data_IF_312381956361
#
_entry.id   IF_312381956361
#
_cell.length_a   1.000
_cell.length_b   1.000
_cell.length_c   1.000
_cell.angle_alpha   90.00
_cell.angle_beta   90.00
_cell.angle_gamma   90.00
#
_symmetry.space_group_name_H-M   'P 1'
#
loop_
_entity.id
_entity.type
_entity.pdbx_description
1 polymer ?
#
# COMPACT_ATOMS: atom_id res chain seq x y z
N UNK A 1 3.60 -36.82 22.25
CA UNK A 1 4.98 -35.58 22.23
C UNK A 1 4.04 -34.84 20.96
N UNK A 2 3.25 -33.92 21.31
CA UNK A 2 3.17 -32.90 20.39
C UNK A 2 4.02 -31.84 19.86
N UNK A 3 4.75 -31.91 18.83
CA UNK A 3 5.61 -31.31 18.42
C UNK A 3 4.49 -30.25 18.45
N UNK A 4 4.81 -28.79 19.22
CA UNK A 4 4.55 -27.33 19.27
C UNK A 4 5.23 -26.84 17.95
N UNK A 5 4.64 -26.77 16.78
CA UNK A 5 4.83 -26.44 15.57
C UNK A 5 5.48 -24.98 16.40
N UNK A 6 6.59 -24.57 16.35
CA UNK A 6 7.76 -23.60 16.95
C UNK A 6 7.33 -22.08 16.12
N UNK A 7 6.29 -21.67 15.83
CA UNK A 7 5.70 -20.57 15.02
C UNK A 7 6.66 -19.48 14.69
N UNK A 8 7.26 -19.88 13.49
CA UNK A 8 8.27 -18.26 13.29
C UNK A 8 7.67 -17.41 13.05
N UNK A 9 7.93 -16.11 13.83
CA UNK A 9 7.60 -14.94 13.83
C UNK A 9 7.66 -14.46 12.33
N UNK A 10 7.53 -13.45 11.24
CA UNK A 10 7.58 -13.38 10.18
C UNK A 10 9.28 -12.62 10.17
N UNK A 11 9.79 -12.91 9.11
CA UNK A 11 10.77 -12.24 9.00
C UNK A 11 10.59 -10.87 8.51
N UNK A 12 12.03 -10.05 9.58
CA UNK A 12 12.04 -8.88 9.87
C UNK A 12 12.30 -8.32 11.24
N UNK A 13 10.72 -9.53 11.96
CA UNK A 13 10.90 -8.80 13.45
C UNK A 13 12.12 -9.30 14.33
N UNK A 14 13.02 -10.12 14.11
CA UNK A 14 14.27 -9.80 14.93
C UNK A 14 14.86 -8.98 14.12
N UNK A 15 15.00 -8.48 12.92
CA UNK A 15 16.33 -7.10 12.93
C UNK A 15 15.64 -5.97 12.91
N UNK A 16 14.27 -5.44 13.12
CA UNK A 16 13.54 -4.43 13.07
C UNK A 16 13.30 -4.62 14.39
N UNK A 17 13.17 -5.25 15.67
CA UNK A 17 12.45 -5.19 16.82
C UNK A 17 13.36 -3.89 17.45
N UNK A 18 14.94 -3.41 17.37
CA UNK A 18 15.61 -2.48 18.12
C UNK A 18 15.24 -1.19 18.06
N UNK A 19 14.99 -0.27 18.65
CA UNK A 19 15.18 1.55 18.12
C UNK A 19 15.36 2.19 17.61
N UNK A 20 16.54 1.41 16.74
CA UNK A 20 17.73 2.04 16.33
C UNK A 20 17.42 2.01 14.73
N UNK A 21 16.79 0.50 13.93
CA UNK A 21 16.09 0.54 13.08
C UNK A 21 14.49 1.74 12.72
N UNK A 22 13.88 1.80 13.80
CA UNK A 22 12.93 2.54 13.92
C UNK A 22 13.26 3.88 13.36
N UNK A 23 14.53 4.44 14.27
CA UNK A 23 14.70 5.77 14.12
C UNK A 23 15.59 6.07 12.51
N UNK A 24 15.96 4.79 11.94
CA UNK A 24 16.76 5.30 11.22
C UNK A 24 16.02 5.16 9.65
N UNK A 25 15.17 4.01 10.11
CA UNK A 25 13.79 4.14 9.05
C UNK A 25 13.00 5.36 9.30
N UNK A 26 12.83 5.72 9.87
CA UNK A 26 12.23 7.62 10.18
C UNK A 26 12.85 8.34 9.77
N UNK A 27 14.70 8.48 9.82
CA UNK A 27 15.40 9.32 9.26
C UNK A 27 15.42 9.18 7.64
N UNK A 28 15.44 8.00 7.24
CA UNK A 28 15.35 7.91 5.87
C UNK A 28 14.27 8.39 4.88
N UNK A 29 12.88 7.87 5.83
CA UNK A 29 11.76 8.19 5.29
C UNK A 29 11.51 9.58 5.31
N UNK A 30 11.92 10.51 6.10
CA UNK A 30 11.57 11.99 6.38
C UNK A 30 12.45 13.02 5.54
N UNK A 31 13.42 12.43 6.09
CA UNK A 31 15.03 12.75 5.40
C UNK A 31 15.57 12.72 4.47
N UNK A 32 15.79 11.94 3.96
CA UNK A 32 16.83 11.31 3.09
C UNK A 32 16.35 11.13 1.73
N UNK A 33 14.63 10.52 1.76
CA UNK A 33 14.03 9.92 0.73
C UNK A 33 13.04 11.62 0.06
N UNK A 34 12.56 12.28 0.85
CA UNK A 34 12.16 13.91 0.45
C UNK A 34 12.95 14.20 -0.01
N UNK A 35 14.72 14.86 0.50
CA UNK A 35 15.53 15.43 -0.24
C UNK A 35 16.27 14.92 -1.16
N UNK A 36 16.27 13.63 -0.79
CA UNK A 36 16.62 13.11 -2.49
C UNK A 36 15.51 13.39 -4.04
N UNK A 37 14.08 12.88 -3.44
CA UNK A 37 13.37 13.63 -4.48
C UNK A 37 13.53 14.55 -5.04
N UNK A 38 13.78 15.85 -3.97
CA UNK A 38 13.93 17.37 -4.25
C UNK A 38 14.95 17.73 -5.01
N UNK A 39 16.03 17.18 -4.83
CA UNK A 39 16.94 17.28 -5.25
C UNK A 39 17.60 16.34 -6.66
N UNK A 40 16.47 14.99 -6.89
CA UNK A 40 16.18 14.61 -8.64
C UNK A 40 15.92 15.58 -9.26
N UNK A 41 14.62 16.45 -8.61
CA UNK A 41 13.36 17.01 -9.23
C UNK A 41 14.89 17.99 -9.64
N UNK A 42 15.31 18.76 -9.37
CA UNK A 42 16.27 20.13 -9.27
C UNK A 42 17.29 19.48 -10.68
N UNK A 43 18.02 18.45 -9.93
CA UNK A 43 18.72 17.95 -11.24
C UNK A 43 17.95 17.81 -12.44
N UNK A 44 16.79 17.43 -12.74
CA UNK A 44 15.65 17.00 -13.99
C UNK A 44 16.36 15.24 -14.15
N UNK A 45 17.21 14.66 -13.38
CA UNK A 45 17.16 13.08 -13.60
C UNK A 45 15.93 12.48 -13.46
N UNK A 46 15.28 12.51 -14.66
CA UNK A 46 13.75 11.94 -14.75
C UNK A 46 13.79 10.55 -14.15
N UNK A 47 14.63 9.95 -14.92
CA UNK A 47 14.90 8.45 -14.26
C UNK A 47 15.40 8.24 -12.98
N UNK A 48 15.88 8.38 -12.72
CA UNK A 48 16.30 7.94 -11.09
C UNK A 48 14.99 8.16 -10.48
N UNK A 49 14.19 9.23 -10.87
CA UNK A 49 12.76 9.23 -9.96
C UNK A 49 11.85 8.32 -10.69
N UNK A 50 11.97 7.97 -11.94
CA UNK A 50 11.04 6.82 -12.10
C UNK A 50 11.64 5.27 -11.69
N UNK A 51 12.65 5.53 -11.40
CA UNK A 51 13.55 4.15 -10.00
C UNK A 51 13.11 3.89 -8.70
N UNK A 52 13.03 5.39 -8.42
CA UNK A 52 12.57 5.74 -7.04
C UNK A 52 10.95 5.35 -6.89
N UNK A 53 10.55 5.89 -8.14
CA UNK A 53 8.79 5.51 -8.17
C UNK A 53 8.65 4.03 -8.23
N UNK A 54 9.61 3.36 -8.30
CA UNK A 54 8.71 1.56 -9.54
C UNK A 54 9.30 0.78 -7.44
N UNK A 55 10.40 1.64 -7.48
CA UNK A 55 11.00 0.77 -6.02
C UNK A 55 10.14 1.60 -4.88
N UNK A 56 9.15 2.39 -4.96
CA UNK A 56 8.16 2.48 -3.68
C UNK A 56 6.74 2.07 -3.61
N UNK A 57 6.69 1.60 -5.51
CA UNK A 57 5.36 0.93 -5.98
C UNK A 57 5.19 -0.58 -5.24
N UNK A 58 6.63 -1.26 -5.47
CA UNK A 58 6.76 -2.32 -5.03
C UNK A 58 6.78 -2.54 -3.52
N UNK A 59 7.33 -2.03 -3.09
CA UNK A 59 7.23 -1.74 -1.29
C UNK A 59 5.57 -1.78 -0.69
N UNK A 60 5.23 -0.57 -1.16
CA UNK A 60 4.12 -0.22 -0.76
C UNK A 60 2.50 -1.34 -1.43
N UNK A 61 2.86 -1.94 -2.47
CA UNK A 61 2.07 -3.00 -3.35
C UNK A 61 2.16 -3.90 -2.06
N UNK A 62 3.45 -4.59 -1.97
CA UNK A 62 3.52 -5.70 -0.67
C UNK A 62 3.09 -5.20 0.67
N UNK A 63 3.06 -3.98 1.17
CA UNK A 63 2.30 -3.26 2.15
C UNK A 63 0.61 -3.50 2.32
N UNK A 64 0.30 -3.16 1.08
CA UNK A 64 -1.16 -3.03 0.86
C UNK A 64 -1.62 -4.46 0.99
N UNK A 65 -1.26 -5.46 -0.21
CA UNK A 65 -1.53 -6.93 -0.15
C UNK A 65 -1.83 -7.46 1.27
N UNK A 66 -0.79 -7.28 2.24
CA UNK A 66 -0.45 -7.49 3.54
C UNK A 66 -1.79 -7.11 4.51
N UNK A 67 -2.22 -6.02 4.14
CA UNK A 67 -3.44 -5.22 4.66
C UNK A 67 -4.49 -5.78 3.94
N UNK A 68 -4.69 -5.34 2.79
CA UNK A 68 -5.83 -6.07 2.13
C UNK A 68 -6.17 -7.74 2.57
N UNK A 69 -4.90 -8.45 2.59
CA UNK A 69 -5.31 -10.09 3.61
C UNK A 69 -6.00 -9.96 5.08
N UNK A 70 -5.27 -8.85 5.59
CA UNK A 70 -6.12 -8.95 6.92
C UNK A 70 -7.92 -8.94 6.90
N UNK A 71 -7.86 -7.31 6.20
CA UNK A 71 -8.92 -7.22 5.95
C UNK A 71 -10.24 -8.48 5.23
N UNK A 72 -9.99 -9.03 4.12
CA UNK A 72 -10.54 -10.13 3.90
C UNK A 72 -10.58 -11.42 4.88
N UNK A 73 -9.79 -11.45 5.23
CA UNK A 73 -9.65 -12.67 6.37
C UNK A 73 -10.95 -12.11 7.67
N UNK A 74 -10.73 -10.76 8.28
CA UNK A 74 -11.81 -10.31 8.70
C UNK A 74 -13.08 -10.61 8.20
N UNK A 75 -13.32 -9.98 7.16
CA UNK A 75 -14.75 -9.47 6.90
C UNK A 75 -14.73 -11.20 5.79
N UNK A 76 -14.37 -12.48 5.94
CA UNK A 76 -15.01 -13.97 5.81
C UNK A 76 -14.98 -14.12 7.20
N UNK A 77 -14.54 -14.23 7.89
CA UNK A 77 -14.60 -14.81 9.28
C UNK A 77 -16.18 -13.90 9.79
N UNK A 78 -16.32 -12.90 9.19
CA UNK A 78 -17.87 -12.55 10.20
C UNK A 78 -18.80 -12.98 8.92
N UNK A 79 -18.63 -13.32 7.87
CA UNK A 79 -19.82 -13.52 6.98
C UNK A 79 -20.02 -15.19 7.55
N UNK A 80 -18.68 -16.02 7.35
CA UNK A 80 -18.95 -17.63 7.80
C UNK A 80 -19.64 -17.94 9.22
N UNK A 81 -19.36 -16.50 10.57
CA UNK A 81 -19.89 -16.74 11.78
C UNK A 81 -21.22 -16.65 11.67
N UNK A 82 -21.83 -15.63 10.90
CA UNK A 82 -23.36 -15.27 10.65
C UNK A 82 -23.79 -16.36 9.67
N UNK A 83 -23.00 -16.72 8.64
CA UNK A 83 -23.93 -18.23 8.30
C UNK A 83 -23.88 -19.13 9.08
N UNK A 84 -23.08 -19.86 9.92
CA UNK A 84 -23.32 -20.90 10.89
C UNK A 84 -24.19 -20.33 12.11
N UNK A 85 -24.53 -19.08 12.43
CA UNK A 85 -25.48 -18.37 13.32
C UNK A 85 -26.57 -18.91 12.67
N UNK A 86 -26.74 -18.73 11.40
CA UNK A 86 -27.77 -18.52 10.72
C UNK A 86 -28.57 -20.31 10.45
N UNK A 87 -27.60 -21.64 10.74
CA UNK A 87 -28.00 -22.57 10.04
C UNK A 87 -28.30 -23.25 11.52
N UNK A 88 -27.47 -22.99 12.73
CA UNK A 88 -27.96 -23.68 14.13
C UNK A 88 -29.56 -22.89 14.42
N UNK A 89 -30.14 -21.71 14.17
CA UNK A 89 -30.99 -21.51 14.19
C UNK A 89 -32.06 -22.21 13.71
N UNK A 90 -31.95 -22.68 12.66
CA UNK A 90 -33.03 -23.19 11.64
C UNK A 90 -33.10 -25.15 11.87
N UNK A 91 -32.03 -25.35 12.63
CA UNK A 91 -31.94 -26.56 12.95
C UNK A 91 -32.35 -26.64 14.24
N UNK A 92 -33.07 -26.22 15.13
CA UNK A 92 -32.80 -25.52 16.70
C UNK A 92 -34.64 -25.66 16.53
N UNK A 93 -34.95 -25.13 15.13
CA UNK A 93 -36.19 -25.27 15.07
C UNK A 93 -37.11 -26.74 14.49
N UNK A 94 -36.29 -27.28 14.10
CA UNK A 94 -37.08 -28.56 13.73
C UNK A 94 -36.78 -29.77 14.42
N UNK A 95 -35.58 -29.56 14.89
CA UNK A 95 -35.74 -30.67 16.30
C UNK A 95 -36.25 -30.40 17.45
N UNK A 96 -37.11 -29.84 18.03
CA UNK A 96 -37.94 -29.59 18.77
C UNK A 96 -39.34 -29.89 18.89
N UNK A 97 -39.29 -30.64 17.54
CA UNK A 97 -40.69 -31.18 17.43
C UNK A 97 -40.56 -33.02 18.14
N UNK A 98 -39.56 -33.46 18.18
CA UNK A 98 -39.73 -35.42 18.13
C UNK A 98 -39.22 -35.87 19.31
N UNK A 99 -38.24 -34.93 20.10
CA UNK A 99 -37.80 -35.70 21.17
C UNK A 99 -38.05 -35.24 22.78
N UNK A 100 -39.62 -35.06 23.30
CA UNK A 100 -40.14 -34.75 24.78
C UNK A 100 -39.98 -35.69 25.79
N UNK A 101 -40.00 -36.67 25.50
CA UNK A 101 -40.46 -38.10 26.14
C UNK A 101 -39.62 -38.95 26.70
N UNK A 102 -38.23 -39.10 26.51
CA UNK A 102 -37.16 -39.80 27.06
C UNK A 102 -36.25 -39.37 27.68
N UNK A 103 -36.06 -38.13 27.49
CA UNK A 103 -34.79 -37.34 27.68
C UNK A 103 -34.50 -36.57 29.32
N UNK A 104 -35.45 -37.03 30.26
CA UNK A 104 -35.56 -36.24 31.31
C UNK A 104 -34.88 -36.63 32.12
N UNK A 105 -34.75 -37.56 32.47
CA UNK A 105 -34.11 -38.86 33.67
C UNK A 105 -32.24 -38.93 33.34
N UNK A 106 -31.58 -39.38 32.42
CA UNK A 106 -30.74 -39.00 31.99
C UNK A 106 -30.28 -37.73 31.75
N UNK A 107 -30.96 -36.52 31.82
CA UNK A 107 -29.99 -35.17 31.77
C UNK A 107 -30.15 -35.00 33.62
N UNK A 108 -30.68 -35.61 34.52
CA UNK A 108 -30.66 -34.98 35.87
C UNK A 108 -29.38 -35.86 36.49
N UNK A 109 -28.78 -37.56 35.79
CA UNK A 109 -27.42 -37.67 35.76
C UNK A 109 -26.32 -37.51 35.29
N UNK A 110 -26.35 -36.78 34.23
CA UNK A 110 -25.67 -36.10 33.16
C UNK A 110 -24.72 -34.59 34.06
N UNK A 111 -26.01 -33.81 34.46
CA UNK A 111 -26.07 -32.62 35.19
C UNK A 111 -25.71 -32.68 36.12
N UNK A 112 -25.27 -33.63 37.01
CA UNK A 112 -24.57 -33.82 38.69
C UNK A 112 -23.14 -34.38 38.05
N UNK A 113 -22.47 -34.93 37.15
CA UNK A 113 -21.56 -34.98 36.40
C UNK A 113 -20.61 -33.94 35.65
N UNK A 114 -21.16 -33.29 35.44
CA UNK A 114 -20.78 -31.89 35.27
C UNK A 114 -20.69 -30.47 35.74
N UNK A 115 -20.88 -31.09 37.13
CA UNK A 115 -20.96 -29.94 38.18
C UNK A 115 -20.05 -29.74 38.92
N UNK A 116 -18.63 -30.69 38.85
CA UNK A 116 -17.31 -30.46 39.25
C UNK A 116 -16.53 -30.34 37.81
N UNK A 117 -16.56 -30.13 36.96
CA UNK A 117 -15.62 -29.42 35.59
C UNK A 117 -15.50 -28.07 36.49
N UNK A 118 -14.97 -27.24 36.49
CA UNK A 118 -14.78 -26.02 36.01
C UNK A 118 -15.04 -25.56 34.56
N UNK A 119 -16.21 -25.42 34.13
CA UNK A 119 -16.43 -24.97 32.77
C UNK A 119 -15.91 -23.42 33.33
N UNK A 120 -14.19 -23.25 32.70
CA UNK A 120 -14.38 -22.06 32.31
C UNK A 120 -14.98 -21.53 31.59
N UNK A 121 -16.25 -21.15 31.05
CA UNK A 121 -16.93 -20.38 30.51
C UNK A 121 -16.41 -19.42 29.29
N UNK A 122 -15.71 -20.00 28.32
CA UNK A 122 -14.46 -19.53 27.92
C UNK A 122 -15.71 -18.17 26.63
N UNK A 123 -15.39 -17.29 27.18
CA UNK A 123 -15.79 -15.87 26.80
C UNK A 123 -16.49 -16.23 24.81
N UNK A 124 -17.50 -15.78 24.65
CA UNK A 124 -17.54 -16.11 22.83
C UNK A 124 -16.77 -14.87 22.43
N UNK A 125 -16.59 -13.69 23.45
CA UNK A 125 -15.37 -12.76 22.87
C UNK A 125 -14.01 -13.34 22.68
N UNK A 126 -14.00 -13.97 23.68
CA UNK A 126 -12.18 -14.26 23.66
C UNK A 126 -12.25 -15.31 22.64
N UNK A 127 -13.35 -16.29 22.45
CA UNK A 127 -12.75 -17.52 21.79
C UNK A 127 -13.02 -16.60 19.95
N UNK A 128 -13.61 -15.91 19.54
CA UNK A 128 -13.43 -15.03 18.52
C UNK A 128 -12.73 -14.51 17.98
N UNK A 129 -11.54 -13.98 19.18
CA UNK A 129 -10.38 -12.74 19.04
C UNK A 129 -9.75 -13.96 18.96
N UNK A 130 -9.31 -14.96 19.58
CA UNK A 130 -8.44 -16.08 19.15
C UNK A 130 -8.45 -17.02 17.33
N UNK A 131 -10.27 -17.12 17.56
CA UNK A 131 -9.92 -17.19 15.96
C UNK A 131 -9.79 -16.54 14.80
N UNK A 132 -10.03 -15.08 15.26
CA UNK A 132 -9.69 -14.02 14.29
C UNK A 132 -7.97 -13.75 14.18
N UNK A 133 -7.48 -13.75 15.78
CA UNK A 133 -6.23 -13.65 15.67
C UNK A 133 -5.37 -14.97 14.87
N UNK A 134 -6.00 -15.69 14.55
CA UNK A 134 -5.31 -17.17 13.88
C UNK A 134 -5.67 -16.93 12.34
N UNK A 135 -6.64 -16.32 12.02
CA UNK A 135 -7.30 -16.19 10.43
C UNK A 135 -6.70 -15.08 9.95
N UNK A 136 -6.47 -14.29 10.83
CA UNK A 136 -5.52 -13.05 10.23
C UNK A 136 -3.85 -13.38 10.49
N UNK A 137 -3.42 -13.93 10.98
CA UNK A 137 -2.08 -14.48 11.02
C UNK A 137 -1.48 -14.86 9.76
N UNK A 138 -0.90 -15.07 8.76
CA UNK A 138 -0.71 -15.67 7.03
C UNK A 138 0.47 -16.58 7.60
N UNK A 139 0.19 -17.90 7.21
CA UNK A 139 1.01 -19.12 7.74
C UNK A 139 2.18 -19.16 7.10
N UNK A 140 2.23 -18.46 5.73
CA UNK A 140 3.30 -18.87 5.06
C UNK A 140 3.51 -17.55 3.93
N UNK A 141 4.67 -17.30 3.25
CA UNK A 141 4.80 -16.65 2.15
C UNK A 141 4.82 -17.08 0.83
N UNK A 142 4.06 -16.09 -0.23
CA UNK A 142 4.26 -16.72 -1.38
C UNK A 142 4.92 -17.92 -2.03
N UNK A 143 6.79 -17.22 -1.50
CA UNK A 143 8.07 -18.13 -2.00
C UNK A 143 8.02 -19.02 -1.30
N UNK A 144 7.49 -19.37 0.40
CA UNK A 144 7.63 -20.36 0.68
C UNK A 144 8.02 -22.10 0.42
N UNK A 145 6.73 -22.53 -0.62
CA UNK A 145 6.99 -23.70 -1.12
C UNK A 145 8.18 -23.45 -2.00
N UNK A 146 8.55 -23.08 -2.79
CA UNK A 146 9.87 -22.88 -3.20
C UNK A 146 11.50 -22.66 -2.82
N UNK A 147 10.81 -22.05 -1.37
CA UNK A 147 12.20 -22.04 -0.96
C UNK A 147 12.24 -23.30 -0.06
N UNK A 148 11.49 -24.27 0.43
CA UNK A 148 11.48 -25.47 0.98
C UNK A 148 12.39 -26.82 0.12
N UNK A 149 11.59 -26.23 -1.11
CA UNK A 149 12.49 -27.29 -1.98
C UNK A 149 13.75 -27.05 -2.51
N UNK A 150 14.52 -25.73 -2.80
CA UNK A 150 15.23 -25.07 -3.22
C UNK A 150 16.60 -25.25 -2.54
N UNK A 151 15.94 -24.03 -1.32
CA UNK A 151 17.32 -23.09 -0.79
C UNK A 151 17.35 -24.08 0.92
N UNK A 152 16.30 -25.03 1.27
CA UNK A 152 16.40 -25.25 2.34
C UNK A 152 16.03 -24.51 3.32
N UNK A 153 14.66 -24.23 3.13
CA UNK A 153 13.52 -23.07 3.92
C UNK A 153 14.02 -22.05 3.91
N UNK A 154 15.38 -21.37 3.76
CA UNK A 154 16.09 -20.03 3.58
C UNK A 154 15.20 -18.79 2.06
N UNK A 155 13.95 -18.40 2.40
CA UNK A 155 13.40 -17.71 2.24
C UNK A 155 13.88 -16.52 1.73
N UNK A 156 14.97 -15.52 1.71
CA UNK A 156 15.56 -14.75 1.22
C UNK A 156 16.40 -14.93 0.06
N UNK A 157 17.41 -16.21 0.00
CA UNK A 157 18.05 -16.96 -1.15
C UNK A 157 17.08 -17.00 -2.30
N UNK A 158 16.26 -17.80 -2.16
CA UNK A 158 14.92 -18.50 -2.96
C UNK A 158 14.50 -16.95 -3.73
N UNK A 159 14.01 -15.90 -2.78
CA UNK A 159 13.50 -14.89 -3.59
C UNK A 159 14.41 -13.95 -4.34
N UNK A 160 15.56 -13.98 -3.77
CA UNK A 160 17.13 -13.08 -4.56
C UNK A 160 17.24 -13.86 -5.63
N UNK A 161 17.62 -15.45 -5.46
CA UNK A 161 17.61 -16.27 -7.03
C UNK A 161 16.70 -16.11 -8.07
N UNK A 162 15.03 -16.03 -7.54
CA UNK A 162 13.74 -15.63 -8.67
C UNK A 162 13.91 -14.44 -9.09
N UNK A 163 14.23 -13.22 -8.31
CA UNK A 163 14.27 -11.58 -8.92
C UNK A 163 15.88 -11.36 -10.20
N UNK A 164 16.94 -12.46 -9.30
CA UNK A 164 17.53 -12.48 -10.33
C UNK A 164 17.76 -12.67 -11.57
N UNK A 165 16.99 -13.62 -11.73
CA UNK A 165 16.23 -14.91 -12.62
C UNK A 165 15.64 -13.57 -14.17
N UNK A 166 14.50 -13.06 -13.25
CA UNK A 166 14.08 -12.19 -13.42
C UNK A 166 14.24 -10.93 -14.07
N UNK A 167 15.48 -11.00 -13.43
CA UNK A 167 15.82 -9.08 -13.91
C UNK A 167 16.55 -9.95 -15.47
N UNK A 168 17.39 -10.63 -15.21
CA UNK A 168 18.13 -11.62 -16.68
C UNK A 168 17.15 -11.50 -17.63
N UNK A 169 16.22 -12.14 -17.40
CA UNK A 169 15.02 -12.21 -18.49
C UNK A 169 14.31 -10.88 -19.27
N UNK A 170 14.66 -9.81 -18.12
CA UNK A 170 14.25 -8.55 -18.35
C UNK A 170 15.47 -7.65 -19.52
N UNK A 171 16.90 -8.42 -19.19
CA UNK A 171 17.78 -8.03 -19.65
C UNK A 171 17.83 -8.28 -21.14
N UNK A 172 17.50 -9.74 -21.03
CA UNK A 172 17.60 -10.53 -22.56
C UNK A 172 16.35 -9.91 -23.38
N UNK A 173 14.97 -9.47 -23.30
CA UNK A 173 13.66 -8.94 -23.50
C UNK A 173 14.11 -7.59 -23.84
N UNK A 174 14.92 -6.74 -22.97
CA UNK A 174 15.48 -5.15 -23.69
C UNK A 174 16.34 -5.56 -24.77
N UNK A 175 17.07 -6.41 -24.69
CA UNK A 175 18.09 -6.40 -25.84
C UNK A 175 17.19 -7.19 -27.33
N UNK A 176 16.64 -8.14 -27.04
CA UNK A 176 15.88 -8.39 -28.11
C UNK A 176 15.12 -7.27 -28.77
N UNK A 177 13.97 -6.58 -27.98
CA UNK A 177 13.66 -5.46 -28.62
C UNK A 177 14.46 -4.36 -29.14
N UNK A 178 15.78 -4.04 -28.43
CA UNK A 178 16.56 -3.25 -29.26
C UNK A 178 16.81 -3.35 -30.71
N UNK A 179 17.33 -5.00 -30.66
CA UNK A 179 17.50 -5.58 -32.40
C UNK A 179 16.21 -5.64 -33.11
N UNK A 180 14.97 -5.22 -32.64
CA UNK A 180 14.07 -5.62 -33.59
C UNK A 180 13.05 -4.46 -33.85
N UNK A 181 13.84 -3.13 -32.88
CA UNK A 181 12.95 -1.97 -33.11
C UNK A 181 14.07 -0.68 -34.08
N UNK A 182 15.62 -1.01 -33.28
CA UNK A 182 16.53 -0.35 -33.51
C UNK A 182 17.31 -0.78 -34.85
N UNK A 183 17.22 -0.46 -36.07
CA UNK A 183 18.16 -0.69 -37.17
C UNK A 183 19.82 -0.35 -36.78
N UNK A 184 20.42 -1.20 -35.99
CA UNK A 184 21.69 -1.60 -35.71
C UNK A 184 22.35 -0.27 -35.59
N UNK A 185 22.56 0.79 -36.05
CA UNK A 185 23.37 2.28 -36.11
C UNK A 185 23.59 3.47 -35.02
N UNK A 186 22.37 3.21 -34.15
CA UNK A 186 22.59 4.19 -32.95
C UNK A 186 21.46 3.49 -32.24
N UNK A 187 21.27 3.54 -31.24
CA UNK A 187 20.41 3.62 -29.89
C UNK A 187 20.00 4.58 -29.43
N UNK A 188 18.61 4.86 -29.67
CA UNK A 188 18.20 6.16 -29.39
C UNK A 188 18.92 6.75 -27.73
N UNK A 189 18.84 8.01 -27.42
CA UNK A 189 19.58 8.28 -26.31
C UNK A 189 18.26 8.16 -24.89
N UNK A 190 18.96 7.49 -24.10
CA UNK A 190 17.88 6.70 -23.26
C UNK A 190 17.27 5.44 -23.53
N UNK A 191 17.72 4.62 -24.25
CA UNK A 191 17.19 3.13 -24.23
C UNK A 191 17.83 1.97 -23.36
N UNK A 192 18.93 2.46 -23.63
CA UNK A 192 19.45 1.85 -22.02
C UNK A 192 19.36 1.96 -20.42
N UNK A 193 18.89 2.95 -20.36
CA UNK A 193 18.13 3.94 -19.25
C UNK A 193 17.04 3.10 -19.00
N UNK A 194 15.87 3.20 -19.97
CA UNK A 194 14.73 2.12 -20.08
C UNK A 194 14.88 1.16 -19.98
N UNK A 195 15.93 0.36 -20.53
CA UNK A 195 16.22 -0.70 -20.23
C UNK A 195 16.66 -1.17 -18.71
N UNK A 196 17.59 -0.34 -17.72
CA UNK A 196 18.07 -0.25 -16.56
C UNK A 196 16.54 -0.14 -15.73
N UNK A 197 15.73 0.75 -16.31
CA UNK A 197 14.56 0.72 -15.38
C UNK A 197 13.41 -0.65 -15.59
N UNK A 198 13.69 -1.80 -16.88
CA UNK A 198 12.68 -2.82 -16.72
C UNK A 198 13.24 -3.70 -15.82
N UNK A 199 14.37 -3.86 -16.33
CA UNK A 199 15.21 -4.87 -15.07
C UNK A 199 14.84 -4.60 -13.60
N UNK A 200 15.53 -3.04 -13.45
CA UNK A 200 14.81 -2.82 -12.02
C UNK A 200 13.66 -3.29 -11.61
N UNK A 201 12.50 -2.65 -12.38
CA UNK A 201 10.81 -3.05 -11.86
C UNK A 201 10.76 -4.42 -11.83
N UNK A 202 11.74 -5.64 -12.90
CA UNK A 202 11.56 -6.80 -12.72
C UNK A 202 12.00 -7.40 -11.41
N UNK A 203 13.55 -7.09 -11.10
CA UNK A 203 14.17 -7.31 -9.81
C UNK A 203 13.35 -7.27 -8.32
N UNK A 204 12.74 -6.09 -8.49
CA UNK A 204 12.11 -5.70 -7.09
C UNK A 204 10.58 -6.09 -7.13
N UNK A 205 10.22 -6.01 -8.32
CA UNK A 205 8.59 -6.69 -8.54
C UNK A 205 8.54 -7.88 -7.86
N UNK A 206 9.56 -8.75 -8.85
CA UNK A 206 9.44 -10.25 -8.23
C UNK A 206 10.61 -10.34 -6.98
N UNK A 207 11.09 -9.44 -6.28
CA UNK A 207 11.10 -9.75 -5.01
C UNK A 207 10.44 -9.53 -3.79
N UNK A 208 9.72 -8.46 -4.32
CA UNK A 208 8.71 -8.33 -3.28
C UNK A 208 7.71 -8.95 -3.54
N UNK A 209 6.99 -9.50 -4.62
CA UNK A 209 6.11 -10.11 -4.71
C UNK A 209 6.73 -11.79 -4.65
N UNK A 210 7.78 -12.15 -4.12
CA UNK A 210 7.96 -13.30 -3.00
C UNK A 210 7.54 -13.39 -1.87
N UNK A 211 7.45 -11.55 -1.45
CA UNK A 211 7.10 -11.44 0.14
C UNK A 211 5.62 -11.34 0.36
N UNK A 212 4.81 -11.90 -0.55
CA UNK A 212 3.20 -11.54 -0.99
C UNK A 212 2.93 -12.54 0.09
N UNK A 213 1.15 -12.51 0.12
CA UNK A 213 1.33 -12.98 1.87
C UNK A 213 0.92 -14.58 0.90
N UNK A 214 -0.08 -14.54 -0.31
CA UNK A 214 -0.23 -15.86 -1.19
C UNK A 214 0.62 -15.87 -2.87
N UNK A 215 0.46 -16.86 -3.31
CA UNK A 215 0.98 -16.96 -5.13
C UNK A 215 -0.18 -16.03 -6.07
N UNK A 216 -0.87 -15.73 -5.46
CA UNK A 216 -2.28 -15.63 -6.15
C UNK A 216 -2.17 -13.91 -5.79
N UNK A 217 -1.75 -13.45 -4.42
CA UNK A 217 -1.69 -12.07 -3.93
C UNK A 217 0.30 -11.31 -4.64
N UNK A 218 1.03 -12.49 -4.84
CA UNK A 218 2.43 -12.19 -5.91
C UNK A 218 1.62 -11.73 -7.71
N UNK A 219 0.95 -12.30 -7.84
CA UNK A 219 0.52 -12.26 -9.14
C UNK A 219 0.07 -10.67 -9.35
N UNK A 220 -0.80 -10.23 -8.46
CA UNK A 220 -1.41 -8.70 -8.89
C UNK A 220 -0.14 -8.21 -8.79
N UNK A 221 0.86 -8.11 -7.55
CA UNK A 221 1.81 -7.33 -7.36
C UNK A 221 2.64 -7.12 -9.04
N UNK A 222 2.78 -8.52 -9.57
CA UNK A 222 3.71 -8.00 -11.04
C UNK A 222 2.73 -7.02 -11.99
N UNK A 223 1.75 -7.53 -11.74
CA UNK A 223 0.70 -6.64 -12.59
C UNK A 223 0.61 -5.22 -12.63
N UNK A 224 0.73 -4.92 -11.02
CA UNK A 224 0.81 -3.58 -11.04
C UNK A 224 2.55 -3.17 -10.64
N UNK A 225 3.03 -3.92 -11.01
CA UNK A 225 4.55 -3.28 -11.70
C UNK A 225 4.54 -3.05 -12.93
N UNK A 226 4.00 -4.43 -13.79
CA UNK A 226 3.68 -3.98 -15.44
C UNK A 226 3.34 -2.96 -16.01
N UNK A 227 2.11 -2.75 -14.94
CA UNK A 227 1.35 -1.20 -15.47
C UNK A 227 2.03 -0.22 -15.44
N UNK A 228 2.65 0.22 -14.54
CA UNK A 228 3.61 1.27 -14.31
C UNK A 228 4.86 1.51 -15.70
N UNK A 229 5.35 0.48 -15.73
CA UNK A 229 6.35 0.07 -16.34
C UNK A 229 5.78 0.44 -18.17
N UNK A 230 4.75 -0.17 -18.02
CA UNK A 230 3.89 0.01 -19.62
C UNK A 230 3.84 1.38 -19.81
N UNK A 231 3.43 1.70 -19.05
CA UNK A 231 2.71 3.37 -19.10
C UNK A 231 4.50 4.15 -19.34
N UNK A 232 5.11 4.01 -18.50
CA UNK A 232 6.63 4.96 -18.65
C UNK A 232 7.46 4.34 -19.67
N UNK A 233 7.26 2.88 -20.22
CA UNK A 233 7.69 2.85 -21.87
C UNK A 233 6.85 3.35 -22.79
N UNK A 234 5.89 3.44 -22.80
CA UNK A 234 4.97 4.20 -23.53
C UNK A 234 4.96 5.92 -23.89
N UNK A 235 5.21 6.19 -22.42
CA UNK A 235 5.48 7.93 -22.67
C UNK A 235 6.98 7.72 -22.91
N UNK A 236 7.95 7.19 -22.43
CA UNK A 236 9.40 7.37 -23.36
C UNK A 236 9.55 7.17 -24.58
N UNK A 237 8.49 6.23 -25.17
CA UNK A 237 9.04 5.81 -26.59
C UNK A 237 8.11 6.90 -27.58
N UNK A 238 7.25 7.74 -27.10
CA UNK A 238 6.66 8.84 -27.54
C UNK A 238 7.47 9.99 -27.76
N UNK A 239 7.89 10.24 -26.08
CA UNK A 239 8.20 11.67 -25.83
C UNK A 239 10.04 12.01 -25.99
N UNK A 240 10.35 10.81 -26.03
CA UNK A 240 11.79 10.73 -26.94
C UNK A 240 12.47 10.16 -27.89
N UNK A 241 11.94 9.21 -28.96
CA UNK A 241 12.41 8.36 -29.47
C UNK A 241 11.52 8.72 -31.03
N UNK A 242 10.48 9.28 -30.97
CA UNK A 242 8.89 9.79 -31.72
C UNK A 242 8.87 8.50 -32.39
N UNK A 243 9.18 7.51 -31.88
CA UNK A 243 8.59 6.16 -33.08
C UNK A 243 7.31 5.74 -33.04
N UNK A 244 6.54 6.39 -32.13
CA UNK A 244 4.85 5.84 -32.07
C UNK A 244 4.12 7.27 -32.28
N UNK A 245 3.69 6.99 -33.70
CA UNK A 245 2.81 8.10 -34.12
C UNK A 245 1.58 8.72 -33.32
N UNK A 246 1.80 10.05 -32.91
CA UNK A 246 0.62 10.49 -32.02
C UNK A 246 -1.00 9.98 -31.89
N UNK A 247 -1.50 9.24 -32.90
CA UNK A 247 -2.62 8.53 -33.09
C UNK A 247 -2.44 6.97 -32.55
N UNK A 248 -1.45 6.78 -32.12
CA UNK A 248 -0.78 5.22 -31.90
C UNK A 248 -0.39 5.27 -30.08
N UNK A 249 -0.58 6.43 -29.38
CA UNK A 249 -0.10 6.42 -27.92
C UNK A 249 -1.19 5.70 -27.37
N UNK A 250 -1.14 4.47 -26.03
CA UNK A 250 -1.85 3.89 -25.41
C UNK A 250 -2.09 5.11 -24.12
N UNK A 251 -3.50 5.03 -24.18
CA UNK A 251 -4.19 6.33 -23.22
C UNK A 251 -3.70 5.13 -21.83
N UNK A 252 -3.32 5.93 -20.39
CA UNK A 252 -2.80 5.68 -19.64
C UNK A 252 -4.12 4.69 -18.69
N UNK A 253 -5.34 5.56 -18.90
CA UNK A 253 -6.34 4.42 -18.44
C UNK A 253 -6.90 3.12 -19.36
N UNK A 254 -6.50 3.27 -20.36
CA UNK A 254 -6.50 1.72 -21.19
C UNK A 254 -5.56 0.73 -20.47
N UNK A 255 -4.32 1.20 -19.96
CA UNK A 255 -3.24 0.45 -19.51
C UNK A 255 -3.87 -0.02 -18.37
N UNK A 256 -4.29 0.89 -17.10
CA UNK A 256 -5.30 0.42 -15.94
C UNK A 256 -6.55 -0.54 -16.23
N UNK A 257 -7.11 -0.07 -17.19
CA UNK A 257 -8.30 -0.76 -17.36
C UNK A 257 -7.64 -2.55 -17.76
N UNK A 258 -6.86 -2.82 -18.81
CA UNK A 258 -6.10 -4.18 -19.03
C UNK A 258 -5.79 -4.76 -18.24
N UNK A 259 -4.87 -4.19 -17.05
CA UNK A 259 -4.41 -4.34 -15.76
C UNK A 259 -5.39 -4.79 -14.46
N UNK A 260 -6.64 -3.95 -14.61
CA UNK A 260 -8.09 -4.59 -14.28
C UNK A 260 -8.70 -5.76 -14.85
N UNK A 261 -8.61 -6.04 -15.85
CA UNK A 261 -9.07 -7.09 -16.83
C UNK A 261 -8.28 -8.36 -16.16
N UNK A 262 -7.30 -8.23 -16.44
CA UNK A 262 -5.93 -9.61 -16.36
C UNK A 262 -6.22 -10.11 -14.60
N UNK A 263 -6.26 -8.49 -13.43
CA UNK A 263 -6.85 -9.21 -12.06
C UNK A 263 -8.05 -9.90 -12.04
N UNK A 264 -9.02 -9.53 -12.30
CA UNK A 264 -10.62 -9.83 -12.31
C UNK A 264 -10.57 -11.22 -13.19
N UNK A 265 -10.22 -11.62 -14.18
CA UNK A 265 -9.62 -12.66 -14.93
C UNK A 265 -9.14 -13.89 -14.03
N UNK A 266 -8.14 -13.20 -13.35
CA UNK A 266 -6.93 -13.90 -12.82
C UNK A 266 -7.71 -14.49 -11.18
N UNK A 267 -7.99 -13.68 -10.82
CA UNK A 267 -9.23 -13.80 -9.18
C UNK A 267 -10.21 -15.05 -9.38
N UNK A 268 -10.73 -14.16 -10.34
CA UNK A 268 -12.53 -15.52 -10.71
C UNK A 268 -12.19 -16.55 -10.97
N UNK A 269 -10.93 -17.10 -11.47
CA UNK A 269 -10.43 -18.20 -12.42
C UNK A 269 -9.61 -19.11 -11.32
N UNK A 270 -9.08 -18.25 -9.89
CA UNK A 270 -8.42 -18.84 -8.68
C UNK A 270 -9.06 -19.15 -7.54
N UNK A 271 -10.46 -18.32 -7.75
CA UNK A 271 -11.41 -18.64 -6.78
C UNK A 271 -12.37 -19.82 -6.55
N UNK A 272 -12.73 -20.43 -5.85
CA UNK A 272 -13.79 -21.16 -5.82
C UNK A 272 -15.05 -20.70 -5.50
N UNK A 273 -15.46 -19.93 -4.71
CA UNK A 273 -16.39 -19.34 -3.92
C UNK A 273 -16.62 -17.41 -4.36
N UNK A 274 -17.82 -17.34 -5.09
CA UNK A 274 -17.90 -16.26 -5.32
C UNK A 274 -17.76 -14.98 -4.27
N UNK A 275 -18.21 -15.11 -3.22
CA UNK A 275 -18.24 -13.85 -1.81
C UNK A 275 -16.65 -13.86 -1.72
N UNK A 276 -15.82 -14.82 -1.82
CA UNK A 276 -14.54 -14.42 -1.75
C UNK A 276 -14.05 -14.15 -3.01
N UNK A 277 -14.08 -14.16 -4.00
CA UNK A 277 -13.65 -13.51 -5.34
C UNK A 277 -13.85 -12.20 -5.55
N UNK A 278 -15.48 -11.97 -4.64
CA UNK A 278 -15.50 -10.41 -4.89
C UNK A 278 -14.89 -9.38 -4.36
N UNK A 279 -14.54 -10.21 -2.79
CA UNK A 279 -13.66 -9.51 -2.17
C UNK A 279 -11.99 -9.13 -2.51
N UNK A 280 -11.90 -10.22 -3.01
CA UNK A 280 -10.50 -9.84 -3.16
C UNK A 280 -10.43 -8.94 -4.85
N UNK A 281 -11.23 -8.90 -5.74
CA UNK A 281 -11.08 -8.69 -6.80
C UNK A 281 -11.73 -6.75 -6.31
N UNK A 282 -12.37 -6.87 -5.58
CA UNK A 282 -12.47 -5.46 -5.05
C UNK A 282 -10.91 -4.53 -4.45
N UNK A 283 -10.23 -5.89 -3.43
CA UNK A 283 -9.14 -5.16 -2.43
C UNK A 283 -8.07 -4.65 -3.95
N UNK A 284 -8.11 -5.40 -4.90
CA UNK A 284 -6.79 -5.57 -6.05
C UNK A 284 -7.32 -4.24 -6.91
N UNK A 285 -8.27 -3.87 -7.05
CA UNK A 285 -9.08 -2.72 -8.14
C UNK A 285 -8.96 -1.79 -7.11
N UNK A 286 -8.99 -1.29 -5.66
CA UNK A 286 -8.76 -0.65 -4.85
C UNK A 286 -7.34 -0.05 -4.98
N UNK A 287 -6.49 -1.14 -4.92
CA UNK A 287 -4.88 -1.00 -4.88
C UNK A 287 -4.32 -0.70 -6.54
N UNK A 288 -5.27 -0.59 -7.63
CA UNK A 288 -4.69 -0.71 -8.65
C UNK A 288 -5.35 1.00 -8.79
N UNK A 289 -6.64 1.63 -8.51
CA UNK A 289 -7.55 2.68 -8.83
C UNK A 289 -6.21 3.52 -7.65
N UNK A 290 -5.95 3.47 -6.64
CA UNK A 290 -5.70 4.20 -5.52
C UNK A 290 -3.91 4.31 -5.44
N UNK A 291 -3.18 3.22 -5.77
CA UNK A 291 -1.83 3.11 -5.72
C UNK A 291 -1.26 2.66 -7.20
N UNK A 292 -1.29 2.46 -8.04
CA UNK A 292 -0.74 2.36 -9.48
C UNK A 292 -1.14 3.51 -10.36
N UNK A 293 -2.54 3.88 -10.20
CA UNK A 293 -3.04 5.05 -10.92
C UNK A 293 -2.17 6.63 -10.72
N UNK A 294 -2.13 6.73 -9.14
CA UNK A 294 -1.48 7.99 -9.29
C UNK A 294 0.38 7.81 -9.66
N UNK A 295 0.26 6.97 -9.41
CA UNK A 295 2.16 6.67 -10.01
C UNK A 295 2.22 6.75 -11.24
N UNK A 296 1.29 6.37 -12.29
CA UNK A 296 1.19 6.10 -13.80
C UNK A 296 1.54 7.80 -14.22
N UNK A 297 0.18 8.82 -13.60
CA UNK A 297 0.33 10.43 -13.83
C UNK A 297 1.27 10.66 -13.15
N UNK A 298 2.02 10.06 -11.97
CA UNK A 298 2.98 11.04 -11.66
C UNK A 298 4.39 10.71 -12.91
N UNK A 299 4.55 9.62 -12.93
CA UNK A 299 5.71 9.06 -13.99
C UNK A 299 5.23 9.68 -15.84
N UNK A 300 4.23 9.81 -15.86
CA UNK A 300 3.69 10.34 -16.91
C UNK A 300 4.06 12.19 -17.02
N UNK A 301 3.97 12.68 -15.48
CA UNK A 301 4.32 14.16 -15.92
C UNK A 301 5.87 14.15 -15.14
N UNK A 302 6.49 13.37 -14.74
CA UNK A 302 7.76 13.21 -15.03
C UNK A 302 8.80 12.97 -16.35
N UNK A 303 7.83 12.31 -17.28
CA UNK A 303 8.65 11.72 -18.80
C UNK A 303 8.24 13.12 -19.49
N UNK A 304 7.79 14.30 -19.44
CA UNK A 304 7.31 15.31 -20.00
C UNK A 304 8.39 16.59 -19.32
N UNK A 305 9.83 15.90 -18.60
CA UNK A 305 10.00 17.30 -18.23
C UNK A 305 11.26 17.82 -18.48
N UNK A 306 11.41 19.16 -19.74
CA UNK A 306 12.67 19.63 -20.01
C UNK A 306 12.33 21.15 -19.59
N UNK A 307 11.37 22.03 -19.00
CA UNK A 307 11.27 23.29 -18.84
C UNK A 307 11.49 23.45 -17.05
N UNK A 308 12.66 24.70 -16.85
CA UNK A 308 13.00 24.75 -15.58
C UNK A 308 11.88 25.18 -14.95
N UNK A 309 11.19 25.66 -15.52
CA UNK A 309 10.02 26.52 -14.35
C UNK A 309 9.04 25.19 -13.86
N UNK A 310 8.72 24.43 -14.45
CA UNK A 310 7.75 23.51 -14.12
C UNK A 310 8.56 22.00 -13.05
N UNK A 311 10.12 21.88 -13.45
CA UNK A 311 10.68 21.45 -11.87
C UNK A 311 10.53 22.08 -10.98
N UNK A 312 11.01 23.48 -10.68
CA UNK A 312 10.19 24.53 -9.64
C UNK A 312 8.73 24.06 -9.08
N UNK A 313 7.89 23.89 -9.85
CA UNK A 313 6.63 23.57 -9.43
C UNK A 313 6.36 22.33 -9.04
N UNK A 314 6.89 21.34 -8.98
CA UNK A 314 7.10 19.96 -8.60
C UNK A 314 7.66 19.69 -7.56
N UNK A 315 8.93 20.60 -7.45
CA UNK A 315 9.42 20.63 -6.05
C UNK A 315 9.09 21.56 -5.08
N UNK A 316 8.30 22.07 -5.38
CA UNK A 316 7.40 22.87 -4.27
C UNK A 316 6.61 22.23 -3.86
N UNK A 317 5.31 21.62 -4.93
CA UNK A 317 4.77 20.26 -4.61
C UNK A 317 5.19 19.64 -3.55
N UNK A 318 6.43 18.52 -4.00
CA UNK A 318 6.93 17.79 -3.02
C UNK A 318 6.80 18.77 -1.53
N UNK A 319 7.79 19.68 -1.64
CA UNK A 319 7.76 20.65 -0.73
C UNK A 319 6.69 20.83 0.29
N UNK A 320 5.71 21.20 -0.10
CA UNK A 320 4.37 20.93 0.47
C UNK A 320 3.79 20.24 1.07
N UNK A 321 3.49 18.60 0.53
CA UNK A 321 3.24 17.92 0.63
C UNK A 321 3.95 17.21 1.64
N UNK A 322 5.33 17.44 2.02
CA UNK A 322 6.15 16.86 3.16
C UNK A 322 6.42 17.89 4.33
N UNK A 323 5.81 18.71 4.49
CA UNK A 323 5.66 20.02 5.15
C UNK A 323 3.84 19.37 5.67
N UNK A 324 3.37 19.18 5.10
CA UNK A 324 2.13 18.47 6.28
C UNK A 324 2.17 17.28 6.14
N UNK A 325 3.11 16.39 5.85
CA UNK A 325 3.25 14.83 6.31
C UNK A 325 4.28 15.09 7.95
N UNK A 326 5.00 15.89 7.74
CA UNK A 326 6.22 15.90 8.72
C UNK A 326 4.89 16.76 9.73
N UNK A 327 4.17 17.56 9.34
CA UNK A 327 2.95 18.32 10.85
C UNK A 327 2.23 16.71 11.37
N UNK A 328 1.71 16.35 10.30
CA UNK A 328 1.16 15.46 11.39
C UNK A 328 1.86 14.12 12.00
N UNK A 329 2.91 14.35 11.94
CA UNK A 329 4.09 13.37 12.45
C UNK A 329 4.30 14.44 13.98
N UNK A 330 4.76 15.87 13.78
CA UNK A 330 4.95 16.48 15.06
C UNK A 330 3.48 16.62 15.67
N UNK A 331 2.40 16.84 14.75
CA UNK A 331 0.96 16.45 16.04
C UNK A 331 1.22 15.94 16.92
N UNK A 332 1.08 14.45 16.76
CA UNK A 332 0.75 13.00 17.22
C UNK A 332 2.24 13.45 18.80
N UNK A 333 3.79 13.73 18.26
CA UNK A 333 4.47 13.63 19.09
C UNK A 333 4.37 15.03 20.33
N UNK A 334 3.50 16.03 19.77
CA UNK A 334 3.14 17.04 20.81
C UNK A 334 1.86 16.72 21.27
N UNK A 335 1.23 15.87 21.07
CA UNK A 335 -0.27 15.13 21.67
C UNK A 335 0.39 14.62 22.57
N UNK A 336 1.90 13.95 22.63
CA UNK A 336 2.16 13.00 23.40
C UNK A 336 3.05 13.85 24.55
N UNK A 337 3.51 14.43 23.86
CA UNK A 337 4.61 15.14 25.58
C UNK A 337 3.82 16.33 26.36
N UNK A 338 2.56 17.09 25.28
CA UNK A 338 1.79 18.38 26.01
C UNK A 338 0.53 17.67 26.17
N UNK A 339 -0.16 16.98 27.02
CA UNK A 339 -1.25 16.33 26.66
C UNK A 339 -2.31 17.49 27.49
N UNK A 340 -1.65 18.30 28.27
CA UNK A 340 -2.34 19.24 29.18
C UNK A 340 -2.86 20.39 28.65
N UNK A 341 -2.32 20.55 27.64
CA UNK A 341 -2.91 21.87 26.86
C UNK A 341 -3.60 21.38 25.43
N UNK A 342 -3.44 20.44 24.91
CA UNK A 342 -4.48 19.72 24.03
C UNK A 342 -5.90 19.81 24.88
N UNK A 343 -5.78 19.25 26.00
CA UNK A 343 -7.09 18.90 26.68
C UNK A 343 -7.76 20.14 27.12
N UNK A 344 -6.75 21.40 26.94
CA UNK A 344 -7.86 22.23 27.57
C UNK A 344 -8.16 23.11 26.10
N UNK A 345 -7.72 22.78 25.10
CA UNK A 345 -8.52 23.22 23.41
C UNK A 345 -9.62 22.48 22.81
N UNK A 346 -9.95 21.57 23.65
CA UNK A 346 -11.20 20.56 23.37
C UNK A 346 -12.15 20.81 23.93
N UNK A 347 -12.95 21.03 22.57
CA UNK A 347 -14.72 21.34 22.93
C UNK A 347 -15.38 20.34 23.11
N UNK A 348 -15.79 20.31 24.23
CA UNK A 348 -17.10 19.21 24.63
C UNK A 348 -18.07 18.87 23.65
N UNK A 349 -18.18 19.11 22.48
CA UNK A 349 -19.09 18.55 21.38
C UNK A 349 -18.77 16.95 20.62
N UNK A 350 -17.76 17.07 20.59
CA UNK A 350 -17.13 15.97 20.13
C UNK A 350 -17.06 14.32 21.03
N UNK A 351 -17.64 13.67 20.60
CA UNK A 351 -18.41 12.16 21.43
C UNK A 351 -17.21 11.56 21.90
N UNK A 352 -15.98 11.29 21.11
CA UNK A 352 -15.08 10.35 21.15
C UNK A 352 -13.68 11.19 20.53
N UNK A 353 -12.82 10.70 21.82
CA UNK A 353 -11.46 10.99 22.37
C UNK A 353 -10.40 10.69 20.93
N UNK A 354 -11.18 9.99 20.09
CA UNK A 354 -9.98 8.97 19.34
C UNK A 354 -10.38 10.20 17.91
N UNK A 355 -11.49 10.63 17.80
CA UNK A 355 -12.15 11.73 16.47
C UNK A 355 -11.58 12.83 17.28
N UNK A 356 -11.13 13.29 18.13
CA UNK A 356 -10.96 14.72 18.55
C UNK A 356 -9.45 14.75 17.91
N UNK A 357 -8.44 13.78 18.82
CA UNK A 357 -6.93 13.48 18.40
C UNK A 357 -6.90 13.35 17.15
N UNK A 358 -7.06 12.78 16.00
CA UNK A 358 -6.99 12.79 14.69
C UNK A 358 -7.28 14.34 13.74
N UNK A 359 -8.54 14.94 14.64
CA UNK A 359 -9.06 16.12 13.96
C UNK A 359 -7.69 17.17 14.25
N UNK A 360 -7.40 17.88 15.50
CA UNK A 360 -6.30 18.01 15.86
C UNK A 360 -5.18 17.76 15.22
N UNK A 361 -4.72 16.66 14.99
CA UNK A 361 -3.19 16.20 13.79
C UNK A 361 -3.35 16.79 12.52
N UNK A 362 -5.02 16.53 11.81
CA UNK A 362 -5.09 17.26 10.24
C UNK A 362 -5.15 18.33 10.99
N UNK A 363 -5.65 18.95 11.41
CA UNK A 363 -5.39 20.82 11.93
C UNK A 363 -3.84 21.40 11.51
N UNK A 364 -3.42 20.41 12.43
CA UNK A 364 -1.56 20.94 12.17
C UNK A 364 -0.90 20.89 11.21
N UNK A 365 -1.27 19.66 10.88
CA UNK A 365 -0.86 18.56 9.49
C UNK A 365 -1.01 20.01 8.49
N UNK A 366 -1.98 20.55 8.24
CA UNK A 366 -3.00 21.76 7.42
C UNK A 366 -2.09 22.97 7.77
N UNK A 367 -2.52 23.64 8.96
CA UNK A 367 -1.16 24.41 8.98
C UNK A 367 0.22 24.47 8.52
N UNK A 368 0.99 23.84 8.63
CA UNK A 368 2.58 23.12 8.29
C UNK A 368 2.30 23.41 6.88
N UNK A 369 1.58 22.95 6.14
CA UNK A 369 1.26 22.79 4.87
C UNK A 369 1.02 24.26 4.13
N UNK A 370 -0.13 24.91 4.61
CA UNK A 370 -0.21 25.99 4.42
C UNK A 370 1.04 27.38 4.97
N UNK A 371 1.79 27.04 5.91
CA UNK A 371 3.06 27.91 6.28
C UNK A 371 3.96 27.87 5.28
N UNK A 372 4.68 26.76 4.98
CA UNK A 372 4.87 26.04 3.72
C UNK A 372 4.76 27.10 2.56
N UNK A 373 3.45 26.96 1.97
CA UNK A 373 3.16 27.65 1.01
C UNK A 373 3.41 29.14 1.27
N UNK A 374 3.22 30.10 2.14
CA UNK A 374 3.61 31.19 2.30
C UNK A 374 5.23 31.17 2.65
N UNK A 375 6.00 30.36 2.97
CA UNK A 375 6.87 30.76 3.03
C UNK A 375 7.87 31.00 2.06
N UNK A 376 7.52 29.87 0.91
CA UNK A 376 8.02 29.59 -0.16
C UNK A 376 7.54 30.82 -0.74
N UNK A 377 6.40 31.53 -1.11
CA UNK A 377 5.90 32.43 -1.62
C UNK A 377 6.38 34.01 -1.05
N UNK A 378 7.09 33.50 0.13
CA UNK A 378 7.60 35.11 0.45
C UNK A 378 9.24 35.18 -0.42
N UNK A 379 10.12 33.58 0.05
CA UNK A 379 11.40 33.54 -0.28
C UNK A 379 11.40 33.92 -1.88
N UNK A 380 10.51 33.85 -2.66
CA UNK A 380 10.26 33.87 -4.49
C UNK A 380 10.37 35.36 -4.57
N UNK A 381 9.73 36.40 -3.53
CA UNK A 381 9.79 37.48 -3.85
C UNK A 381 8.23 37.87 -4.55
N UNK A 382 7.20 36.59 -4.35
CA UNK A 382 5.58 36.46 -4.76
C UNK A 382 5.68 36.87 -6.01
N UNK A 383 6.35 37.04 -7.45
CA UNK A 383 6.50 37.08 -8.67
C UNK A 383 5.95 35.50 -9.61
N UNK A 384 5.67 34.44 -9.06
CA UNK A 384 6.22 32.83 -9.47
C UNK A 384 4.54 32.71 -9.40
N UNK A 385 4.02 32.93 -8.10
CA UNK A 385 2.97 32.45 -7.77
C UNK A 385 1.02 32.96 -8.15
N UNK A 386 0.68 32.09 -9.27
CA UNK A 386 -0.65 32.32 -9.56
C UNK A 386 -1.63 31.76 -7.94
N UNK A 387 -2.71 32.43 -8.08
CA UNK A 387 -3.47 32.22 -6.99
C UNK A 387 -4.61 31.24 -6.81
N UNK A 388 -4.42 30.64 -8.23
CA UNK A 388 -5.31 29.22 -8.26
C UNK A 388 -4.14 28.24 -8.04
N UNK A 389 -3.05 28.42 -8.23
CA UNK A 389 -2.12 27.35 -7.82
C UNK A 389 -1.71 27.01 -5.95
N UNK A 390 -1.84 28.39 -5.68
CA UNK A 390 -2.11 28.33 -4.15
C UNK A 390 -3.15 27.20 -3.55
N UNK A 391 -4.36 27.43 -4.36
CA UNK A 391 -5.79 26.85 -3.97
C UNK A 391 -5.78 25.14 -4.29
N UNK A 392 -4.87 24.78 -5.59
CA UNK A 392 -4.71 23.60 -5.96
C UNK A 392 -3.61 22.80 -4.86
N UNK A 393 -2.67 23.72 -4.41
CA UNK A 393 -1.55 23.16 -3.58
C UNK A 393 -2.70 22.64 -2.26
N UNK A 394 -3.80 23.83 -1.69
CA UNK A 394 -4.15 23.51 -0.70
C UNK A 394 -5.35 22.92 -1.09
N UNK A 395 -5.51 22.21 -1.76
CA UNK A 395 -6.79 21.06 -2.02
C UNK A 395 -6.46 19.85 -1.95
N UNK A 396 -4.92 20.28 -2.89
CA UNK A 396 -4.01 18.83 -2.64
C UNK A 396 -3.85 18.29 -1.36
N UNK A 397 -2.89 19.09 -0.97
CA UNK A 397 -3.05 19.05 0.62
C UNK A 397 -3.93 18.15 1.56
N UNK A 398 -5.29 18.88 1.27
CA UNK A 398 -6.48 18.44 2.07
C UNK A 398 -6.94 17.15 1.78
N UNK A 399 -6.85 16.94 0.54
CA UNK A 399 -7.45 15.49 -0.11
C UNK A 399 -6.11 14.63 0.48
N UNK A 400 -4.74 14.82 0.28
CA UNK A 400 -3.80 13.95 1.03
C UNK A 400 -4.09 13.71 1.97
N UNK A 401 -4.23 14.83 3.12
CA UNK A 401 -4.35 14.59 4.62
C UNK A 401 -5.66 13.78 5.27
N UNK A 402 -6.89 13.62 4.17
CA UNK A 402 -7.74 12.89 4.15
C UNK A 402 -7.87 11.51 3.40
N UNK A 403 -7.20 11.02 3.17
CA UNK A 403 -6.54 9.92 2.43
C UNK A 403 -5.59 9.66 3.52
N UNK A 404 -5.01 10.25 4.49
CA UNK A 404 -4.60 9.59 5.93
C UNK A 404 -5.07 8.99 6.85
N UNK A 405 -6.40 9.46 6.96
CA UNK A 405 -7.45 8.94 8.13
C UNK A 405 -8.41 7.86 7.54
N UNK A 406 -8.71 8.39 5.94
CA UNK A 406 -9.04 6.58 5.29
C UNK A 406 -8.02 5.84 5.71
N UNK A 407 -6.63 5.82 5.36
CA UNK A 407 -5.43 4.92 5.93
C UNK A 407 -5.82 4.54 7.05
N UNK A 408 -5.80 5.22 8.21
CA UNK A 408 -6.05 4.79 9.49
C UNK A 408 -7.61 4.10 9.76
N UNK A 409 -8.50 4.59 9.24
CA UNK A 409 -9.42 3.44 9.13
C UNK A 409 -9.66 2.18 8.57
N UNK A 410 -8.80 1.86 7.39
CA UNK A 410 -8.10 1.16 7.01
C UNK A 410 -6.84 0.03 8.04
N UNK A 411 -6.87 0.81 8.51
CA UNK A 411 -5.69 -0.18 9.21
C UNK A 411 -6.56 -0.23 10.64
N UNK A 412 -7.41 0.18 11.35
CA UNK A 412 -8.32 -0.42 12.05
C UNK A 412 -9.08 -1.61 11.77
N UNK A 413 -9.57 -1.40 10.15
CA UNK A 413 -10.29 -2.56 9.75
C UNK A 413 -9.57 -3.98 9.55
N UNK A 414 -8.03 -3.62 9.52
CA UNK A 414 -7.16 -4.83 9.28
C UNK A 414 -6.38 -5.49 10.90
N UNK A 415 -7.28 -4.08 12.20
CA UNK A 415 -6.80 -4.22 13.65
C UNK A 415 -5.15 -4.45 13.75
N UNK A 416 -4.51 -3.60 12.77
CA UNK A 416 -3.22 -3.52 12.31
C UNK A 416 -2.79 -1.71 13.30
N UNK A 417 -1.79 -1.51 13.68
CA UNK A 417 -1.23 -0.27 13.93
C UNK A 417 -0.50 0.31 12.95
N UNK A 418 0.06 -0.54 12.00
CA UNK A 418 1.14 0.05 10.90
C UNK A 418 0.67 -0.65 9.77
N UNK A 419 0.84 -0.25 8.57
CA UNK A 419 0.86 -0.71 7.15
C UNK A 419 1.75 -1.84 7.08
N UNK A 420 3.35 -1.80 7.49
CA UNK A 420 4.77 -2.50 7.42
C UNK A 420 4.11 -3.83 7.56
N UNK A 421 4.36 -4.82 7.21
CA UNK A 421 4.57 -6.22 8.00
C UNK A 421 5.43 -6.99 8.31
N UNK A 422 6.93 -5.78 8.30
CA UNK A 422 8.23 -6.35 8.99
C UNK A 422 8.62 -5.29 10.05
N UNK A 423 7.73 -4.77 10.62
CA UNK A 423 7.93 -4.11 11.96
C UNK A 423 6.64 -4.96 12.67
N UNK A 424 7.67 -4.74 13.76
CA UNK A 424 6.79 -5.62 15.48
C UNK A 424 5.52 -4.95 15.90
N UNK A 425 4.24 -5.80 16.20
CA UNK A 425 2.95 -5.27 16.45
C UNK A 425 3.21 -4.32 17.61
N UNK A 426 2.47 -2.90 17.40
CA UNK A 426 3.11 -2.25 18.55
C UNK A 426 4.31 -0.91 17.92
N UNK A 427 4.84 -0.86 16.72
CA UNK A 427 5.59 -0.34 16.14
C UNK A 427 4.98 1.06 16.32
N UNK A 428 5.93 2.44 16.71
CA UNK A 428 4.88 3.32 16.09
C UNK A 428 5.37 4.28 14.47
N UNK A 429 6.60 3.32 13.97
CA UNK A 429 6.86 3.76 12.69
C UNK A 429 5.64 3.40 11.87
N UNK A 430 5.32 4.55 10.94
CA UNK A 430 4.07 4.06 9.64
C UNK A 430 5.00 3.57 8.40
N UNK A 431 4.45 2.59 7.70
CA UNK A 431 5.13 1.94 6.75
C UNK A 431 5.06 3.05 5.42
N UNK A 432 5.46 2.36 4.25
CA UNK A 432 5.88 2.78 3.29
C UNK A 432 4.34 3.56 2.65
N UNK A 433 3.85 2.80 2.40
CA UNK A 433 2.19 3.07 1.75
C UNK A 433 1.75 4.16 2.62
N UNK A 434 1.47 4.32 3.81
CA UNK A 434 1.09 5.20 4.77
C UNK A 434 1.22 6.36 4.11
N UNK A 435 2.99 6.63 4.00
CA UNK A 435 3.05 7.61 3.00
C UNK A 435 3.00 8.47 1.94
N UNK A 436 3.48 6.86 1.10
CA UNK A 436 3.09 7.21 -0.32
C UNK A 436 1.71 7.08 -0.79
N UNK A 437 0.67 6.90 0.09
CA UNK A 437 -1.12 6.99 -0.54
C UNK A 437 -1.37 8.85 0.01
N UNK A 438 -0.38 9.46 0.40
CA UNK A 438 -0.71 10.80 1.04
C UNK A 438 -0.46 11.82 -0.35
N UNK A 439 0.90 11.65 -0.82
CA UNK A 439 1.56 12.07 -2.03
C UNK A 439 0.82 11.21 -3.03
N UNK A 440 0.25 10.53 -3.43
CA UNK A 440 -0.51 9.67 -4.47
C UNK A 440 -1.53 10.36 -4.58
N UNK A 441 -2.91 10.42 -3.81
CA UNK A 441 -3.87 10.75 -3.94
C UNK A 441 -3.54 12.93 -3.70
N UNK A 442 -2.18 13.20 -3.39
CA UNK A 442 -2.29 14.52 -3.69
C UNK A 442 -1.97 14.82 -5.24
N UNK A 443 -1.28 13.65 -5.75
CA UNK A 443 -1.13 14.20 -7.06
C UNK A 443 -2.26 14.48 -8.13
N UNK A 444 -2.86 13.38 -7.83
CA UNK A 444 -4.19 13.23 -8.75
C UNK A 444 -5.01 14.17 -8.88
N UNK A 445 -4.74 15.57 -7.76
CA UNK A 445 -5.26 16.66 -8.30
C UNK A 445 -4.65 17.78 -8.52
N UNK A 446 -3.42 17.62 -8.54
CA UNK A 446 -2.20 18.53 -9.07
C UNK A 446 -1.95 18.50 -10.44
N UNK A 447 -1.98 17.07 -10.87
CA UNK A 447 -1.26 16.39 -12.26
C UNK A 447 -2.45 17.12 -13.33
N UNK A 448 -3.85 17.53 -13.22
CA UNK A 448 -4.74 17.80 -14.21
C UNK A 448 -4.30 19.50 -14.39
N UNK A 449 -4.18 20.03 -13.09
CA UNK A 449 -3.62 21.40 -13.00
C UNK A 449 -2.61 21.75 -13.84
N UNK A 450 -1.93 21.26 -13.60
CA UNK A 450 -0.26 20.92 -14.44
C UNK A 450 -0.26 20.91 -15.81
N UNK A 451 -0.83 19.39 -15.92
CA UNK A 451 -1.66 19.17 -17.51
C UNK A 451 -1.78 20.51 -18.30
N UNK A 452 -2.96 20.81 -17.85
CA UNK A 452 -3.70 22.20 -18.60
C UNK A 452 -2.87 23.21 -18.88
N UNK A 453 -1.66 23.84 -16.91
CA UNK A 453 -1.14 24.91 -17.19
C UNK A 453 -0.36 25.19 -18.60
N UNK A 454 0.55 23.80 -18.94
CA UNK A 454 1.90 23.75 -19.70
C UNK A 454 1.65 22.96 -20.71
N UNK A 455 0.37 22.64 -21.14
CA UNK A 455 -0.45 21.92 -22.57
C UNK A 455 -1.30 22.29 -23.33
N UNK A 456 -1.89 23.40 -22.92
CA UNK A 456 -3.09 24.07 -23.01
C UNK A 456 -2.24 25.61 -24.09
#
# INVERSE_FOLDING_TARGET
MTEVLQERPPPGHAACSGPAPATLFSVLTYVLLPAGVVTLVEVGDAYLLLFLGQLLLAVGAVEWSWLAFRIRQRLLLAVNLHEDASISTQETGEQNAQTQTQQAEDEARRLHALEDQPLRREDPRESYARLLSEAMRAKTFAIAPLADRICGGRWYVAAFLLATLGAVVSVALGYAVESSVFNGSNPASGWRMMVGASVEAAFVSIFCSSLAPSGADAVVLVVYQACVLVASLNAYLKLQVDVIASDAQVDPLFIILAGAIIIIVFRVVTSKVVMQSLLLVLCDVLGLVCVVSPLIAFADLIDQTMNQSFRNQLALFVLVVLAADVGDSLAKELQLHWPRVFQWCRHPLLKSEATTKDVEALAISLACGAIMIVAVRVGSGGADFNTVEVVVLFCSIALGQWCRLWMTHVRQMAKVTTSAFYFPEGSRTCGVLDRMAVFLVAIIVYYPYIKQKYFS
#
